data_IF_023755896652
#
_entry.id   IF_023755896652
#
_cell.length_a   1.000
_cell.length_b   1.000
_cell.length_c   1.000
_cell.angle_alpha   90.00
_cell.angle_beta   90.00
_cell.angle_gamma   90.00
#
_symmetry.space_group_name_H-M   'P 1'
#
loop_
_entity.id
_entity.type
_entity.pdbx_description
1 polymer ?
#
# COMPACT_ATOMS: atom_id res chain seq x y z
N UNK A 1 -23.08 -10.31 21.10
CA UNK A 1 -21.74 -9.80 21.18
C UNK A 1 -20.72 -10.94 20.68
N UNK A 2 -20.88 -11.72 19.27
CA UNK A 2 -19.84 -12.73 18.40
C UNK A 2 -20.08 -11.86 17.32
N UNK A 3 -21.44 -11.02 16.45
CA UNK A 3 -20.74 -9.87 15.66
C UNK A 3 -20.73 -9.03 15.95
N UNK A 4 -20.58 -8.24 17.12
CA UNK A 4 -19.80 -7.11 17.44
C UNK A 4 -18.20 -7.07 17.90
N UNK A 5 -17.76 -8.54 17.85
CA UNK A 5 -16.81 -8.45 18.07
C UNK A 5 -15.50 -8.55 16.33
N UNK A 6 -16.42 -9.59 15.64
CA UNK A 6 -16.06 -9.74 14.32
C UNK A 6 -16.11 -8.03 13.39
N UNK A 7 -17.16 -7.78 13.73
CA UNK A 7 -16.84 -6.11 13.18
C UNK A 7 -15.51 -5.14 13.13
N UNK A 8 -15.53 -5.28 14.96
CA UNK A 8 -14.43 -4.64 15.73
C UNK A 8 -12.93 -4.92 15.15
N UNK A 9 -13.05 -6.51 14.71
CA UNK A 9 -12.07 -7.05 14.15
C UNK A 9 -11.63 -6.55 12.37
N UNK A 10 -12.66 -6.77 11.62
CA UNK A 10 -12.38 -6.33 10.36
C UNK A 10 -12.28 -4.70 10.13
N UNK A 11 -12.54 -4.03 11.32
CA UNK A 11 -12.29 -2.53 10.92
C UNK A 11 -10.96 -2.28 11.32
N UNK A 12 -10.86 -3.04 12.27
CA UNK A 12 -8.88 -2.82 12.84
C UNK A 12 -8.35 -3.84 11.83
N UNK A 13 -9.08 -4.57 10.60
CA UNK A 13 -7.89 -4.98 9.81
C UNK A 13 -7.58 -4.19 8.25
N UNK A 14 -9.12 -3.34 8.39
CA UNK A 14 -9.07 -2.35 7.25
C UNK A 14 -8.24 -1.14 7.28
N UNK A 15 -8.32 -1.07 9.10
CA UNK A 15 -7.56 0.34 9.44
C UNK A 15 -6.09 -0.23 8.97
N UNK A 16 -5.54 -1.10 8.90
CA UNK A 16 -4.17 -1.54 9.20
C UNK A 16 -3.63 -1.80 7.70
N UNK A 17 -4.82 -2.20 7.42
CA UNK A 17 -4.50 -2.16 5.68
C UNK A 17 -4.29 -1.05 4.69
N UNK A 18 -4.99 0.06 5.22
CA UNK A 18 -5.30 1.00 4.73
C UNK A 18 -4.06 2.22 5.41
N UNK A 19 -3.03 1.86 6.59
CA UNK A 19 -2.06 2.12 6.78
C UNK A 19 -0.94 1.88 6.03
N UNK A 20 -0.49 0.63 5.27
CA UNK A 20 0.12 -0.27 4.66
C UNK A 20 -0.06 0.41 3.00
N UNK A 21 -1.15 0.82 2.27
CA UNK A 21 -1.30 1.17 1.26
C UNK A 21 -0.26 2.54 1.26
N UNK A 22 -0.94 3.58 2.81
CA UNK A 22 -0.35 5.08 3.07
C UNK A 22 1.33 4.83 2.83
N UNK A 23 2.15 3.56 3.67
CA UNK A 23 2.94 3.79 4.15
C UNK A 23 4.15 3.65 2.42
N UNK A 24 3.44 2.72 2.27
CA UNK A 24 4.06 2.53 0.77
C UNK A 24 4.26 3.17 -0.36
N UNK A 25 2.88 4.06 -0.20
CA UNK A 25 3.28 5.20 -1.18
C UNK A 25 3.72 6.41 -0.77
N UNK A 26 4.03 6.62 0.60
CA UNK A 26 4.60 7.40 1.23
C UNK A 26 6.20 8.39 0.75
N UNK A 27 6.82 9.31 0.78
CA UNK A 27 8.10 9.96 1.23
C UNK A 27 8.28 9.60 2.78
N UNK A 28 9.31 9.08 3.13
CA UNK A 28 10.20 8.40 4.13
C UNK A 28 11.46 9.55 4.32
N UNK A 29 11.60 9.23 5.52
CA UNK A 29 13.11 9.83 6.34
C UNK A 29 13.98 8.70 6.95
N UNK A 30 14.24 8.11 6.30
CA UNK A 30 14.64 7.23 7.00
C UNK A 30 16.07 7.30 7.96
N UNK A 31 16.00 6.92 8.75
CA UNK A 31 17.50 7.11 9.91
C UNK A 31 18.72 6.60 9.38
N UNK A 32 20.03 7.09 9.51
CA UNK A 32 20.89 6.63 9.26
C UNK A 32 22.75 6.61 10.13
N UNK A 33 23.32 5.86 10.48
CA UNK A 33 24.50 5.44 10.81
C UNK A 33 24.99 7.01 10.80
N UNK A 34 25.72 7.02 9.25
CA UNK A 34 26.64 7.90 8.87
C UNK A 34 26.15 8.86 7.52
N UNK A 35 25.97 10.11 7.18
CA UNK A 35 25.57 10.31 5.81
C UNK A 35 25.86 9.34 4.67
N UNK A 36 25.06 9.58 3.39
CA UNK A 36 24.81 8.31 2.66
C UNK A 36 26.19 8.57 1.63
N UNK A 37 27.23 7.49 1.13
CA UNK A 37 28.49 7.97 0.36
C UNK A 37 27.81 7.34 -1.11
N UNK A 38 27.64 8.45 -2.12
CA UNK A 38 26.79 7.91 -3.24
C UNK A 38 25.69 6.90 -3.23
N UNK A 39 25.56 5.88 -3.91
CA UNK A 39 24.45 5.32 -3.57
C UNK A 39 24.24 3.67 -2.40
N UNK A 40 24.95 4.56 -1.85
CA UNK A 40 25.11 3.36 -0.23
C UNK A 40 24.56 3.58 0.86
N UNK A 41 23.78 3.77 1.47
CA UNK A 41 22.87 3.63 2.84
C UNK A 41 23.14 2.50 3.49
N UNK A 42 23.80 3.01 5.04
CA UNK A 42 23.63 2.40 6.29
C UNK A 42 22.76 3.12 7.05
N UNK A 43 21.51 2.47 6.99
CA UNK A 43 20.34 2.80 8.03
C UNK A 43 20.94 2.09 9.39
N UNK A 44 20.62 3.16 10.43
CA UNK A 44 20.73 2.95 11.66
C UNK A 44 19.70 1.80 12.28
N UNK A 45 19.99 0.62 12.86
CA UNK A 45 19.77 -0.71 13.10
C UNK A 45 19.11 -0.73 14.82
N UNK A 46 18.36 -0.99 15.02
CA UNK A 46 17.77 -0.92 16.59
C UNK A 46 17.15 -2.17 16.71
N UNK A 47 17.68 -2.94 17.76
CA UNK A 47 17.69 -4.71 18.34
C UNK A 47 16.22 -4.14 19.25
N UNK A 48 15.58 -4.94 18.96
CA UNK A 48 13.89 -4.88 19.55
C UNK A 48 13.38 -6.31 19.97
N UNK A 49 13.77 -7.02 21.71
CA UNK A 49 12.82 -8.26 21.59
C UNK A 49 13.79 -8.96 20.73
N UNK A 50 13.20 -10.16 20.31
CA UNK A 50 13.39 -11.26 18.99
C UNK A 50 14.00 -10.39 17.53
N UNK A 51 13.60 -9.35 17.40
CA UNK A 51 13.73 -8.31 15.84
C UNK A 51 14.60 -7.09 15.55
N UNK A 52 15.44 -6.81 15.05
CA UNK A 52 16.31 -5.93 14.08
C UNK A 52 14.98 -4.88 13.88
N UNK A 53 15.06 -3.47 14.09
CA UNK A 53 14.55 -2.62 13.27
C UNK A 53 14.82 -1.33 12.85
N UNK A 54 14.50 -0.98 11.43
CA UNK A 54 15.41 0.52 10.78
C UNK A 54 14.11 1.55 11.69
N UNK A 55 14.23 2.35 11.52
CA UNK A 55 13.36 3.65 11.75
C UNK A 55 13.13 4.35 10.64
N UNK A 56 12.02 5.02 10.23
CA UNK A 56 11.47 6.13 9.42
C UNK A 56 10.49 6.78 9.36
N UNK A 57 11.13 7.85 9.50
CA UNK A 57 9.92 9.13 10.05
C UNK A 57 9.39 9.67 8.27
N UNK A 58 7.76 10.00 8.81
CA UNK A 58 6.97 10.90 7.49
C UNK A 58 7.04 12.47 7.42
N UNK A 59 8.04 12.40 8.33
CA UNK A 59 8.84 14.23 8.33
C UNK A 59 9.76 14.34 8.73
N UNK A 60 10.69 15.46 8.35
CA UNK A 60 12.18 15.61 8.82
C UNK A 60 12.22 15.75 10.55
N UNK A 61 10.90 16.72 10.90
CA UNK A 61 11.23 17.70 11.91
C UNK A 61 10.68 16.63 12.96
N UNK A 62 10.13 15.28 12.95
CA UNK A 62 10.04 14.08 13.26
C UNK A 62 11.16 13.27 13.57
N UNK A 63 12.20 13.31 12.72
CA UNK A 63 13.26 12.62 13.45
C UNK A 63 13.82 13.42 13.75
N UNK A 64 14.34 14.80 13.61
CA UNK A 64 15.31 15.53 14.94
C UNK A 64 14.55 15.34 16.11
N UNK A 65 12.85 15.59 16.63
CA UNK A 65 12.62 14.97 17.79
C UNK A 65 12.93 13.98 18.13
N UNK A 66 13.13 12.92 17.40
CA UNK A 66 13.20 10.97 18.21
C UNK A 66 15.13 11.40 18.44
N UNK A 67 15.34 11.82 17.54
CA UNK A 67 17.12 11.85 17.90
C UNK A 67 17.44 12.60 19.04
N UNK A 68 16.87 13.99 18.85
CA UNK A 68 16.97 15.09 19.53
C UNK A 68 18.34 15.72 19.31
N UNK A 69 18.45 15.14 18.11
CA UNK A 69 19.52 16.34 17.37
C UNK A 69 19.61 16.20 15.77
N UNK A 70 20.89 16.68 14.94
CA UNK A 70 20.51 16.46 13.72
C UNK A 70 21.21 15.42 13.49
N UNK A 71 20.69 14.66 12.51
CA UNK A 71 21.12 13.09 12.41
C UNK A 71 20.98 12.86 11.07
N UNK A 72 21.66 12.01 10.63
CA UNK A 72 22.21 12.02 8.52
C UNK A 72 20.82 10.64 8.25
N UNK A 73 20.14 10.86 7.24
CA UNK A 73 18.62 10.50 6.58
C UNK A 73 19.07 10.82 5.54
N UNK A 74 18.00 9.92 4.32
CA UNK A 74 17.74 9.51 3.55
C UNK A 74 16.45 9.37 3.01
N UNK A 75 15.94 10.46 1.87
CA UNK A 75 14.04 10.36 1.91
C UNK A 75 14.31 8.87 0.87
N UNK A 76 13.39 8.41 0.86
CA UNK A 76 12.95 7.45 0.30
C UNK A 76 11.38 7.08 0.40
N UNK A 77 10.79 6.29 -0.81
CA UNK A 77 9.72 6.11 -0.99
C UNK A 77 9.54 4.77 0.06
N UNK A 78 8.11 4.51 0.66
CA UNK A 78 8.00 3.23 1.15
C UNK A 78 8.35 2.11 0.57
N UNK A 79 7.73 1.95 -0.91
CA UNK A 79 8.08 0.94 -1.58
C UNK A 79 9.77 0.37 -1.48
N UNK A 80 10.71 1.71 -1.51
CA UNK A 80 11.81 1.66 -2.36
C UNK A 80 12.75 0.49 -0.50
N UNK A 81 11.59 1.42 1.09
CA UNK A 81 12.17 1.26 2.01
C UNK A 81 11.59 -0.55 1.99
N UNK A 82 10.67 -0.58 1.86
CA UNK A 82 10.23 -1.95 2.19
C UNK A 82 10.97 -3.13 1.63
N UNK A 83 11.12 -3.00 -0.34
CA UNK A 83 12.40 -3.72 -0.96
C UNK A 83 13.45 -3.76 -0.08
N UNK A 84 14.32 -2.48 0.16
CA UNK A 84 15.16 -2.82 0.66
C UNK A 84 15.54 -3.71 1.64
N UNK A 85 14.19 -3.64 2.97
CA UNK A 85 14.68 -4.53 4.21
C UNK A 85 13.70 -6.34 3.79
N UNK A 86 13.73 -6.35 3.08
CA UNK A 86 13.02 -7.73 2.67
C UNK A 86 13.59 -8.67 2.49
N UNK A 87 14.89 -8.60 2.58
CA UNK A 87 15.93 -9.31 1.83
C UNK A 87 16.89 -9.18 3.39
N UNK A 88 16.98 -8.28 4.08
CA UNK A 88 17.82 -8.38 5.59
C UNK A 88 17.28 -9.12 6.64
N UNK A 89 15.52 -9.29 6.93
CA UNK A 89 14.48 -9.72 7.39
C UNK A 89 14.65 -8.57 8.67
N UNK A 90 14.68 -7.34 8.03
CA UNK A 90 14.22 -6.37 9.40
C UNK A 90 13.08 -5.57 9.47
N UNK A 91 12.60 -5.31 10.54
CA UNK A 91 11.70 -4.54 10.73
C UNK A 91 11.36 -3.09 10.78
N UNK A 92 10.66 -2.79 10.57
CA UNK A 92 10.36 -1.03 10.37
C UNK A 92 9.48 -0.48 11.05
N UNK A 93 9.86 0.57 11.92
CA UNK A 93 9.31 1.44 13.13
C UNK A 93 9.21 2.18 12.34
N UNK A 94 7.84 3.01 12.18
CA UNK A 94 7.34 4.47 11.89
C UNK A 94 6.61 5.10 13.05
N UNK A 95 7.62 6.47 12.73
CA UNK A 95 7.41 7.48 13.70
C UNK A 95 7.38 7.24 14.95
N UNK A 96 8.17 6.05 15.97
CA UNK A 96 8.18 6.14 17.41
C UNK A 96 8.35 7.19 18.16
N UNK A 97 7.28 7.01 19.19
CA UNK A 97 7.98 7.79 19.97
C UNK A 97 7.44 9.61 19.95
N UNK A 98 7.19 9.83 18.62
CA UNK A 98 7.18 11.51 18.34
C UNK A 98 5.06 11.63 17.33
N UNK A 99 4.60 10.30 17.27
CA UNK A 99 3.44 10.73 16.64
C UNK A 99 2.70 9.83 17.41
N UNK A 100 1.37 9.74 17.18
CA UNK A 100 -0.20 9.21 17.54
C UNK A 100 0.22 7.92 16.48
N UNK A 101 0.39 8.07 14.71
CA UNK A 101 0.32 7.32 13.57
C UNK A 101 2.02 5.97 13.90
N UNK A 102 2.84 6.18 15.30
CA UNK A 102 3.75 5.00 15.50
C UNK A 102 2.98 3.89 15.40
N UNK A 103 3.87 3.54 14.41
CA UNK A 103 3.61 1.85 14.57
C UNK A 103 5.19 0.34 14.06
N UNK A 104 4.60 -0.19 14.75
CA UNK A 104 6.16 -1.52 14.39
C UNK A 104 5.40 -2.18 13.80
N UNK A 105 6.36 -2.74 12.72
CA UNK A 105 6.43 -4.10 11.40
C UNK A 105 6.98 -4.64 11.55
N UNK A 106 6.79 -5.73 12.28
CA UNK A 106 7.75 -7.03 12.25
C UNK A 106 8.49 -7.79 10.93
N UNK A 107 9.34 -8.04 11.06
CA UNK A 107 9.64 -9.03 9.73
C UNK A 107 8.98 -9.61 8.91
N UNK A 108 8.33 -10.30 9.41
CA UNK A 108 6.56 -11.09 8.62
C UNK A 108 5.73 -10.21 7.92
N UNK A 109 5.63 -8.96 8.48
CA UNK A 109 4.70 -7.84 7.92
C UNK A 109 5.51 -7.23 6.71
N UNK A 110 6.70 -7.23 6.62
CA UNK A 110 7.51 -6.62 5.45
C UNK A 110 7.28 -7.58 4.70
N UNK A 111 7.36 -8.42 4.89
CA UNK A 111 7.71 -9.67 3.58
C UNK A 111 6.36 -10.00 3.10
N UNK A 112 5.54 -9.83 3.99
CA UNK A 112 4.11 -9.74 3.03
C UNK A 112 3.60 -8.31 2.11
N UNK A 113 3.91 -7.57 3.22
CA UNK A 113 3.77 -6.17 1.92
C UNK A 113 4.39 -6.16 0.63
N UNK A 114 5.86 -6.56 1.18
CA UNK A 114 6.67 -7.13 -0.12
C UNK A 114 6.36 -7.54 -1.28
N UNK A 115 5.50 -8.71 -1.16
CA UNK A 115 4.84 -9.80 -1.56
C UNK A 115 3.56 -9.18 -2.05
N UNK A 116 2.54 -8.69 -1.50
CA UNK A 116 1.53 -7.79 -1.94
C UNK A 116 1.43 -7.02 -3.36
N UNK A 117 2.79 -6.02 -2.87
CA UNK A 117 3.00 -4.85 -3.75
C UNK A 117 3.83 -5.37 -5.28
N UNK A 118 4.27 -6.78 -4.90
CA UNK A 118 5.07 -7.42 -6.03
C UNK A 118 4.08 -8.07 -6.81
N UNK A 119 2.76 -8.42 -6.39
CA UNK A 119 1.53 -9.30 -7.52
C UNK A 119 0.99 -7.94 -8.41
N UNK A 120 1.17 -9.03 -9.71
CA UNK A 120 0.73 -8.22 -11.21
C UNK A 120 -0.51 -8.73 -11.39
N UNK A 121 -1.87 -8.09 -11.93
CA UNK A 121 -2.43 -8.21 -12.30
C UNK A 121 -2.07 -9.52 -13.66
N UNK A 122 -3.03 -10.68 -13.74
CA UNK A 122 -3.13 -11.38 -15.09
C UNK A 122 -4.01 -11.14 -15.84
N UNK A 123 -2.99 -10.98 -17.06
CA UNK A 123 -3.78 -10.84 -18.52
C UNK A 123 -4.56 -11.11 -18.91
N UNK A 124 -5.98 -11.30 -18.89
CA UNK A 124 -6.95 -12.01 -19.80
C UNK A 124 -7.67 -11.20 -20.69
N UNK A 125 -8.39 -12.17 -21.98
CA UNK A 125 -9.01 -11.67 -22.69
C UNK A 125 -10.03 -12.44 -23.18
N UNK A 126 -11.17 -10.75 -21.76
CA UNK A 126 -12.73 -12.07 -21.86
C UNK A 126 -13.84 -10.74 -23.27
N UNK A 127 -14.71 -11.70 -23.36
CA UNK A 127 -15.54 -10.65 -24.09
C UNK A 127 -16.80 -10.06 -23.57
N UNK A 128 -16.99 -8.97 -22.56
CA UNK A 128 -18.15 -8.77 -22.04
C UNK A 128 -19.44 -8.99 -23.04
N UNK A 129 -20.59 -9.49 -22.16
CA UNK A 129 -21.55 -9.61 -23.23
C UNK A 129 -23.09 -8.80 -22.62
N UNK A 130 -22.71 -8.10 -21.89
CA UNK A 130 -23.87 -7.39 -21.09
C UNK A 130 -23.24 -6.36 -19.61
N UNK A 131 -23.60 -5.05 -19.74
CA UNK A 131 -23.14 -4.23 -18.82
C UNK A 131 -24.84 -3.50 -18.22
N UNK A 132 -23.99 -3.46 -16.69
CA UNK A 132 -25.55 -3.52 -15.91
C UNK A 132 -24.95 -2.28 -15.02
N UNK A 133 -25.46 -1.93 -13.79
CA UNK A 133 -25.28 -0.59 -12.84
C UNK A 133 -24.99 -1.71 -11.93
N UNK A 134 -23.42 -1.51 -11.12
CA UNK A 134 -23.17 -2.11 -10.21
C UNK A 134 -23.44 -1.99 -8.60
N UNK A 135 -24.22 -3.09 -8.19
CA UNK A 135 -24.37 -3.72 -7.11
C UNK A 135 -23.48 -4.56 -6.15
N UNK A 136 -24.01 -4.29 -4.65
CA UNK A 136 -23.34 -5.24 -4.06
C UNK A 136 -21.24 -4.91 -3.58
N UNK A 137 -20.97 -3.41 -4.40
CA UNK A 137 -19.75 -2.85 -4.43
C UNK A 137 -19.80 -2.43 -2.95
N UNK A 138 -18.82 -2.95 -2.08
CA UNK A 138 -18.51 -2.59 -0.52
C UNK A 138 -17.81 -1.25 -0.71
N UNK A 139 -18.11 -0.31 0.08
CA UNK A 139 -18.11 1.14 0.36
C UNK A 139 -16.23 1.50 0.90
N UNK A 140 -15.64 0.35 1.19
CA UNK A 140 -14.34 0.27 1.52
C UNK A 140 -13.93 0.11 0.19
N UNK A 141 -14.23 -1.06 -0.78
CA UNK A 141 -13.20 -0.81 -2.20
C UNK A 141 -13.59 0.41 -3.18
N UNK A 142 -14.49 1.00 -2.64
CA UNK A 142 -15.02 2.74 -3.62
C UNK A 142 -14.05 3.81 -3.00
N UNK A 143 -13.67 3.19 -1.45
CA UNK A 143 -13.02 4.86 -0.83
C UNK A 143 -11.22 4.07 -1.36
N UNK A 144 -11.12 3.13 -1.36
CA UNK A 144 -9.74 2.85 -1.64
C UNK A 144 -9.55 2.79 -3.09
N UNK A 145 -10.24 2.58 -4.01
CA UNK A 145 -10.18 2.89 -5.57
C UNK A 145 -10.52 4.25 -5.30
N UNK A 146 -10.74 5.44 -5.06
CA UNK A 146 -10.93 6.68 -5.17
C UNK A 146 -9.66 7.65 -4.05
N UNK A 147 -9.14 6.68 -3.34
CA UNK A 147 -7.86 7.06 -2.98
C UNK A 147 -6.53 7.06 -3.53
N UNK A 148 -6.30 5.89 -4.95
CA UNK A 148 -5.29 5.25 -5.61
C UNK A 148 -5.53 6.40 -6.76
N UNK A 149 -6.79 6.04 -7.38
CA UNK A 149 -7.21 6.89 -8.59
C UNK A 149 -6.69 8.38 -8.74
N UNK A 150 -6.79 8.83 -7.73
CA UNK A 150 -6.12 10.85 -7.58
C UNK A 150 -4.76 10.29 -7.40
N UNK A 151 -3.63 9.43 -6.94
CA UNK A 151 -2.24 8.97 -7.94
C UNK A 151 -2.14 8.91 -9.56
N UNK A 152 -3.02 8.45 -10.00
CA UNK A 152 -3.22 7.91 -11.23
C UNK A 152 -4.10 9.44 -11.83
N UNK A 153 -3.97 10.92 -11.39
CA UNK A 153 -4.42 11.87 -12.30
C UNK A 153 -4.00 12.25 -13.10
N UNK A 154 -4.62 12.72 -14.26
CA UNK A 154 -3.24 12.81 -15.57
C UNK A 154 -3.11 11.62 -16.84
N UNK A 155 -3.15 10.14 -15.86
CA UNK A 155 -3.02 9.11 -17.28
C UNK A 155 -4.22 9.00 -17.67
N UNK A 156 -5.15 9.41 -16.74
CA UNK A 156 -6.76 8.70 -17.30
C UNK A 156 -7.53 9.58 -17.34
N UNK A 157 -8.40 10.06 -18.16
CA UNK A 157 -9.60 10.88 -18.65
C UNK A 157 -10.80 10.42 -17.85
N UNK A 158 -10.88 9.26 -17.74
CA UNK A 158 -12.44 8.80 -16.90
C UNK A 158 -11.86 7.50 -16.70
N UNK A 159 -13.07 7.14 -15.34
CA UNK A 159 -12.97 5.79 -14.95
C UNK A 159 -14.02 5.49 -14.83
N UNK A 160 -14.84 4.24 -15.00
CA UNK A 160 -15.92 3.71 -15.08
C UNK A 160 -16.03 2.26 -14.58
N UNK A 161 -16.58 1.96 -13.68
CA UNK A 161 -16.93 0.88 -12.74
C UNK A 161 -18.35 0.48 -13.05
N UNK A 162 -18.66 -0.71 -13.22
CA UNK A 162 -19.31 -1.76 -14.18
C UNK A 162 -19.94 -2.81 -13.96
N UNK A 163 -21.18 -3.39 -13.39
CA UNK A 163 -21.35 -4.88 -13.33
C UNK A 163 -21.80 -5.82 -14.69
N UNK A 164 -20.87 -6.95 -15.11
CA UNK A 164 -20.59 -7.02 -16.72
C UNK A 164 -20.85 -8.86 -16.32
N UNK A 165 -21.83 -9.31 -17.19
CA UNK A 165 -21.68 -10.54 -17.81
C UNK A 165 -20.81 -11.18 -19.02
N UNK A 166 -20.34 -12.30 -18.49
CA UNK A 166 -19.55 -12.58 -19.65
C UNK A 166 -20.28 -14.22 -20.58
N UNK A 167 -19.74 -14.65 -21.48
CA UNK A 167 -20.39 -16.31 -21.71
C UNK A 167 -20.39 -17.05 -21.19
N UNK A 168 -21.10 -18.04 -21.11
CA UNK A 168 -21.21 -18.81 -19.94
C UNK A 168 -22.29 -18.52 -18.37
N UNK A 169 -22.50 -17.18 -18.59
CA UNK A 169 -23.35 -16.85 -16.94
C UNK A 169 -21.88 -16.54 -15.80
N UNK A 170 -21.07 -16.07 -16.75
CA UNK A 170 -20.05 -15.90 -15.60
C UNK A 170 -20.26 -14.22 -15.18
N UNK A 171 -20.24 -13.92 -13.81
CA UNK A 171 -20.51 -12.26 -13.44
C UNK A 171 -19.24 -11.76 -12.65
N UNK A 172 -19.17 -10.43 -13.01
CA UNK A 172 -18.54 -9.56 -11.97
C UNK A 172 -18.19 -7.82 -12.31
N UNK A 173 -17.43 -7.32 -11.44
CA UNK A 173 -17.04 -5.66 -12.15
C UNK A 173 -16.11 -5.39 -12.99
N UNK A 174 -16.23 -4.67 -13.59
CA UNK A 174 -15.23 -4.14 -14.71
C UNK A 174 -14.63 -2.61 -14.38
N UNK A 175 -13.70 -2.27 -13.96
CA UNK A 175 -13.06 -1.35 -13.83
C UNK A 175 -12.69 -0.71 -15.36
N UNK A 176 -12.82 0.44 -16.21
CA UNK A 176 -12.81 1.02 -17.01
C UNK A 176 -11.95 1.88 -17.22
N UNK A 177 -10.64 2.32 -18.24
CA UNK A 177 -9.97 3.46 -18.04
C UNK A 177 -10.48 3.84 -19.29
N UNK A 178 -10.88 4.82 -19.41
CA UNK A 178 -11.54 5.53 -20.42
C UNK A 178 -10.21 6.64 -20.99
N UNK A 179 -9.82 7.02 -22.11
CA UNK A 179 -8.92 7.68 -23.29
C UNK A 179 -7.61 7.90 -21.94
N UNK A 180 -7.00 6.69 -21.53
CA UNK A 180 -5.54 6.45 -20.85
C UNK A 180 -4.64 7.14 -21.66
N UNK A 181 -3.37 7.64 -20.94
CA UNK A 181 -2.24 8.14 -21.85
C UNK A 181 -1.80 6.56 -22.49
N UNK A 182 -1.44 6.71 -23.58
CA UNK A 182 -0.50 5.80 -23.88
C UNK A 182 0.94 5.01 -22.88
N UNK A 183 0.96 3.67 -22.49
CA UNK A 183 1.83 3.10 -21.74
C UNK A 183 1.68 3.00 -20.25
N UNK A 184 0.36 4.02 -20.05
CA UNK A 184 0.03 3.92 -18.33
C UNK A 184 -0.76 3.05 -18.22
N UNK A 185 -1.18 1.72 -18.98
CA UNK A 185 -1.72 0.61 -18.59
C UNK A 185 -1.39 -0.27 -17.28
N UNK A 186 -0.04 -0.90 -17.06
CA UNK A 186 0.36 -1.15 -15.95
C UNK A 186 0.10 -0.60 -15.01
N UNK A 187 0.89 1.07 -14.92
CA UNK A 187 0.18 2.12 -14.12
C UNK A 187 -0.81 1.98 -13.23
N UNK A 188 -1.98 2.17 -13.99
CA UNK A 188 -3.32 2.05 -13.72
C UNK A 188 -4.23 0.81 -13.21
N UNK A 189 -3.70 -0.45 -13.74
CA UNK A 189 -4.19 -2.08 -13.62
C UNK A 189 -3.36 -1.95 -12.27
N UNK A 190 -1.67 -1.78 -11.81
CA UNK A 190 -1.30 -2.15 -10.32
C UNK A 190 -2.37 -0.75 -9.38
N UNK A 191 -2.49 -0.02 -10.01
CA UNK A 191 -3.66 0.74 -8.86
C UNK A 191 -4.66 0.30 -8.39
N UNK A 192 -5.41 -0.40 -9.16
CA UNK A 192 -6.32 -1.00 -9.57
C UNK A 192 -6.35 -1.98 -8.17
N UNK A 193 -4.98 -2.68 -8.55
CA UNK A 193 -5.39 -4.39 -7.98
C UNK A 193 -4.60 -3.80 -6.27
N UNK A 194 -4.23 -3.03 -6.37
CA UNK A 194 -3.73 -2.46 -4.83
C UNK A 194 -5.19 -2.06 -4.23
N UNK A 195 -5.36 -1.51 -4.87
CA UNK A 195 -6.77 -0.89 -4.03
C UNK A 195 -8.27 -2.10 -3.75
N UNK A 196 -8.13 -2.91 -4.42
CA UNK A 196 -8.95 -4.13 -3.96
C UNK A 196 -8.30 -4.71 -2.60
N UNK A 197 -6.87 -4.71 -2.92
CA UNK A 197 -6.16 -6.19 -2.11
C UNK A 197 -6.31 -5.12 -0.49
N UNK A 198 -5.36 -4.19 -0.79
CA UNK A 198 -6.01 -3.15 0.44
C UNK A 198 -7.35 -2.44 1.49
N UNK A 199 -8.15 -2.79 0.52
CA UNK A 199 -9.50 -2.59 0.78
C UNK A 199 -10.23 -4.01 1.77
N UNK A 200 -9.12 -4.60 2.14
CA UNK A 200 -9.85 -6.11 2.62
C UNK A 200 -10.54 -6.94 2.00
N UNK A 201 -10.79 -6.54 0.79
CA UNK A 201 -11.65 -8.00 0.29
C UNK A 201 -10.91 -8.89 -0.51
N UNK A 202 -11.15 -10.39 0.05
CA UNK A 202 -11.15 -11.22 -0.68
C UNK A 202 -11.32 -11.35 -2.16
N UNK A 203 -10.05 -11.13 -3.22
CA UNK A 203 -10.66 -11.07 -4.69
C UNK A 203 -11.24 -13.13 -5.17
N UNK A 204 -12.57 -12.67 -4.89
CA UNK A 204 -13.25 -13.63 -5.49
C UNK A 204 -14.81 -14.56 -4.49
N UNK A 205 -15.13 -13.30 -3.73
CA UNK A 205 -16.43 -13.44 -3.25
C UNK A 205 -17.45 -13.11 -3.47
#
# INVERSE_FOLDING_TARGET
>A
RAHAKMQSASDQDATRLGFYERLADAELFLLLTQPPVGEAVEPEIFDLQEHSYVLVFDREDRLSEFTGQISPYVALSGRAVIAMLVDQKLGLGVNLDVAPSQMLLPPEAIGWLSQTLAQTAEEVSLQPMAFYTPSDIPQAVLESLDSKLVSAAGLVKQVWLTSVTYAGDQRGHLLAFIDAVAGAEPALTTAAQEALTFSGIEAGS
#
